data_IF_541416087667
#
_entry.id   IF_541416087667
#
_cell.length_a   1.000
_cell.length_b   1.000
_cell.length_c   1.000
_cell.angle_alpha   90.00
_cell.angle_beta   90.00
_cell.angle_gamma   90.00
#
_symmetry.space_group_name_H-M   'P 1'
#
loop_
_entity.id
_entity.type
_entity.pdbx_description
1 polymer ?
#
# COMPACT_ATOMS: atom_id res chain seq x y z
N UNK A 1 17.03 8.19 -12.31
CA UNK A 1 17.76 6.90 -12.16
C UNK A 1 16.45 6.13 -12.30
N UNK A 2 16.26 5.20 -13.39
CA UNK A 2 14.70 4.60 -12.96
C UNK A 2 15.08 3.21 -12.14
N UNK A 3 14.50 3.01 -11.29
CA UNK A 3 14.61 1.75 -10.19
C UNK A 3 13.94 1.09 -11.23
N UNK A 4 14.40 -0.13 -12.13
CA UNK A 4 13.57 -1.47 -12.76
C UNK A 4 13.47 -1.79 -11.34
N UNK A 5 12.54 -2.17 -10.52
CA UNK A 5 12.29 -3.23 -9.92
C UNK A 5 11.73 -4.49 -10.56
N UNK A 6 12.52 -4.88 -10.74
CA UNK A 6 12.34 -6.89 -11.47
C UNK A 6 11.68 -7.30 -10.15
N UNK A 7 10.98 -7.09 -9.93
CA UNK A 7 10.31 -7.99 -8.60
C UNK A 7 9.66 -9.23 -9.34
N UNK A 8 10.40 -10.10 -9.50
CA UNK A 8 10.32 -11.42 -9.20
C UNK A 8 10.72 -11.58 -7.78
N UNK A 9 9.02 -11.78 -7.32
CA UNK A 9 8.37 -12.42 -5.69
C UNK A 9 9.68 -12.24 -4.78
N UNK A 10 9.94 -11.09 -4.70
CA UNK A 10 10.99 -10.80 -3.17
C UNK A 10 10.38 -11.08 -2.21
N UNK A 11 9.17 -11.28 -1.73
CA UNK A 11 8.37 -11.50 -0.74
C UNK A 11 7.62 -13.13 -1.25
N UNK A 12 8.33 -13.86 -0.76
CA UNK A 12 7.87 -15.50 -0.92
C UNK A 12 6.05 -15.33 0.04
N UNK A 13 5.49 -15.87 -0.87
CA UNK A 13 3.73 -16.37 -0.30
C UNK A 13 3.17 -17.43 -1.46
N UNK A 14 2.37 -16.63 -1.67
CA UNK A 14 0.91 -16.83 -2.63
C UNK A 14 1.21 -16.50 -3.89
N UNK A 15 1.28 -17.53 -4.51
CA UNK A 15 1.56 -17.10 -6.16
C UNK A 15 0.66 -16.32 -6.64
N UNK A 16 0.92 -15.68 -7.30
CA UNK A 16 -0.30 -14.51 -8.77
C UNK A 16 -1.78 -15.34 -9.01
N UNK A 17 -3.02 -14.51 -8.71
CA UNK A 17 -4.08 -15.14 -9.42
C UNK A 17 -3.50 -14.82 -10.92
N UNK A 18 -4.59 -15.52 -11.51
CA UNK A 18 -4.87 -14.86 -13.27
C UNK A 18 -4.92 -13.70 -13.81
N UNK A 19 -6.04 -13.20 -13.07
CA UNK A 19 -5.82 -12.02 -13.06
C UNK A 19 -4.65 -10.89 -12.69
N UNK A 20 -4.17 -11.07 -11.82
CA UNK A 20 -2.83 -10.20 -11.18
C UNK A 20 -1.67 -10.83 -11.92
N UNK A 21 -1.77 -11.84 -12.65
CA UNK A 21 -0.92 -12.15 -13.71
C UNK A 21 -0.78 -11.82 -15.10
N UNK A 22 -2.12 -11.62 -15.83
CA UNK A 22 -2.48 -10.84 -16.79
C UNK A 22 -2.35 -9.62 -16.37
N UNK A 23 -2.67 -9.26 -15.64
CA UNK A 23 -2.44 -7.33 -15.64
C UNK A 23 -0.99 -6.73 -15.56
N UNK A 24 -0.24 -7.86 -14.68
CA UNK A 24 1.15 -7.77 -14.37
C UNK A 24 2.07 -7.05 -16.03
N UNK A 25 1.55 -9.05 -16.61
CA UNK A 25 1.82 -9.03 -18.19
C UNK A 25 2.12 -8.11 -19.25
N UNK A 26 1.01 -7.70 -19.12
CA UNK A 26 0.29 -6.60 -20.05
C UNK A 26 1.09 -5.33 -19.06
N UNK A 27 1.31 -5.17 -18.10
CA UNK A 27 2.53 -4.11 -17.62
C UNK A 27 3.70 -3.90 -18.26
N UNK A 28 4.04 -4.88 -18.41
CA UNK A 28 5.54 -5.11 -18.50
C UNK A 28 5.47 -5.33 -20.01
N UNK A 29 4.62 -5.17 -20.66
CA UNK A 29 4.79 -5.41 -22.06
C UNK A 29 4.62 -3.69 -22.32
N UNK A 30 3.89 -3.03 -22.28
CA UNK A 30 3.49 -1.33 -22.15
C UNK A 30 4.90 -0.57 -21.37
N UNK A 31 5.73 -1.02 -20.34
CA UNK A 31 6.81 -0.57 -20.13
C UNK A 31 7.85 -0.95 -21.03
N UNK A 32 7.78 -2.30 -21.56
CA UNK A 32 9.31 -2.13 -22.54
C UNK A 32 8.41 -1.33 -23.88
N UNK A 33 7.61 -1.39 -24.21
CA UNK A 33 7.23 -0.65 -25.34
C UNK A 33 7.44 0.68 -25.35
N UNK A 34 7.20 1.28 -24.06
CA UNK A 34 7.76 2.75 -23.98
C UNK A 34 6.16 3.33 -23.83
N UNK A 35 5.09 3.11 -23.53
CA UNK A 35 3.65 3.54 -23.16
C UNK A 35 3.89 4.55 -22.47
N UNK A 36 3.09 5.60 -22.87
CA UNK A 36 2.86 6.77 -22.30
C UNK A 36 1.19 6.76 -21.28
N UNK A 37 0.49 6.29 -22.06
CA UNK A 37 -1.17 5.97 -21.39
C UNK A 37 -1.18 4.04 -21.67
N UNK A 38 -1.06 3.67 -20.19
CA UNK A 38 -1.58 2.34 -20.09
C UNK A 38 -2.69 2.09 -20.14
N UNK A 39 -3.32 0.61 -20.28
CA UNK A 39 -3.69 0.23 -20.23
C UNK A 39 -4.19 -0.98 -19.09
N UNK A 40 -3.27 -1.64 -18.60
CA UNK A 40 -2.87 -1.84 -17.35
C UNK A 40 -3.01 -1.22 -16.10
N UNK A 41 -3.44 -1.92 -15.11
CA UNK A 41 -3.70 -1.44 -13.75
C UNK A 41 -1.93 -1.07 -12.90
N UNK A 42 -1.97 -0.48 -12.41
CA UNK A 42 -1.05 -0.61 -11.12
C UNK A 42 -0.48 -1.54 -10.10
N UNK A 43 0.68 -2.34 -10.35
CA UNK A 43 1.11 -3.91 -9.47
C UNK A 43 0.85 -3.79 -8.23
N UNK A 44 1.17 -2.13 -7.72
CA UNK A 44 1.17 -1.97 -6.58
C UNK A 44 0.46 -0.61 -6.59
N UNK A 45 -0.07 -0.70 -4.90
CA UNK A 45 -0.84 0.76 -3.97
C UNK A 45 0.24 0.99 -3.31
N UNK A 46 0.24 2.25 -2.91
CA UNK A 46 1.21 2.55 -1.66
C UNK A 46 -0.17 3.69 -1.22
N UNK A 47 -0.19 3.40 0.40
CA UNK A 47 -1.38 4.58 0.79
C UNK A 47 -0.74 5.14 2.25
N UNK A 48 -0.80 6.72 2.38
CA UNK A 48 -0.10 7.19 3.48
C UNK A 48 -1.52 7.45 4.32
N UNK A 49 -1.95 6.38 5.05
CA UNK A 49 -3.25 6.69 5.91
C UNK A 49 -3.04 7.97 6.85
N UNK A 50 -2.10 8.39 7.34
CA UNK A 50 -1.98 9.42 8.16
C UNK A 50 -0.57 10.32 8.27
N UNK A 51 -0.39 11.26 8.38
CA UNK A 51 0.93 12.05 8.46
C UNK A 51 1.12 12.06 10.06
N UNK A 52 0.10 11.93 11.20
CA UNK A 52 0.14 12.03 12.54
C UNK A 52 0.86 10.50 13.11
N UNK A 53 1.54 10.36 13.71
CA UNK A 53 2.74 9.22 14.97
C UNK A 53 2.53 9.67 16.26
N UNK A 54 2.40 8.71 16.86
CA UNK A 54 2.52 8.77 18.55
C UNK A 54 3.87 9.00 18.93
N UNK A 55 5.10 9.02 18.00
CA UNK A 55 6.22 8.82 18.58
C UNK A 55 6.69 10.25 17.54
N UNK A 56 7.87 10.27 18.77
CA UNK A 56 8.55 11.76 17.58
C UNK A 56 10.36 11.43 17.88
N UNK A 57 10.59 10.53 16.83
CA UNK A 57 11.58 9.68 16.04
C UNK A 57 12.32 11.07 16.14
N UNK A 58 13.70 11.27 16.81
CA UNK A 58 14.70 12.33 16.82
C UNK A 58 15.45 12.42 14.81
N UNK A 59 14.92 11.27 13.77
CA UNK A 59 15.80 11.07 12.61
C UNK A 59 14.19 11.38 12.00
N UNK A 60 13.33 11.85 12.38
CA UNK A 60 11.78 11.88 11.80
C UNK A 60 12.15 13.18 10.94
N UNK A 61 11.63 12.91 9.73
CA UNK A 61 11.56 14.35 8.79
C UNK A 61 10.48 15.33 9.37
N UNK A 62 9.44 14.48 9.68
CA UNK A 62 8.45 15.45 10.34
C UNK A 62 8.43 16.32 11.30
N UNK A 63 9.89 16.43 11.81
CA UNK A 63 10.07 17.51 13.14
C UNK A 63 10.52 18.57 12.17
N UNK A 64 11.05 18.30 11.12
CA UNK A 64 11.62 19.60 10.37
C UNK A 64 10.58 20.52 9.45
N UNK A 65 9.25 20.15 9.31
CA UNK A 65 8.59 20.90 8.56
C UNK A 65 7.13 21.15 9.57
N UNK A 66 6.64 21.98 8.66
CA UNK A 66 4.97 22.71 9.59
C UNK A 66 3.99 21.56 9.18
N UNK A 67 3.90 20.43 9.33
CA UNK A 67 3.19 19.51 8.86
C UNK A 67 2.02 19.75 9.30
N UNK A 68 0.68 19.76 8.95
CA UNK A 68 -0.85 19.75 9.39
C UNK A 68 -1.12 18.25 9.17
N UNK A 69 -1.27 17.77 10.28
CA UNK A 69 -2.02 16.38 10.73
C UNK A 69 -3.19 16.22 9.73
N UNK A 70 -3.13 15.11 8.90
CA UNK A 70 -3.93 14.50 7.93
C UNK A 70 -4.24 13.19 7.85
N UNK A 71 -5.20 12.72 7.60
CA UNK A 71 -5.90 11.48 7.72
C UNK A 71 -6.34 10.84 6.75
N UNK A 72 -6.62 9.75 5.52
CA UNK A 72 -7.08 9.43 4.78
C UNK A 72 -8.30 9.11 4.42
N UNK A 73 -9.09 9.75 3.94
CA UNK A 73 -10.63 9.42 4.15
C UNK A 73 -10.52 8.06 3.43
N UNK A 74 -11.50 7.30 3.82
CA UNK A 74 -11.79 5.91 4.09
C UNK A 74 -13.12 5.87 2.75
N UNK A 75 -13.52 6.53 2.39
CA UNK A 75 -14.39 6.30 1.37
C UNK A 75 -13.55 6.51 -0.33
N UNK A 76 -12.61 7.31 -0.15
CA UNK A 76 -11.78 7.26 -0.80
C UNK A 76 -10.82 5.69 -1.04
N UNK A 77 -10.50 5.35 0.34
CA UNK A 77 -9.66 4.16 0.03
C UNK A 77 -10.82 3.35 -0.07
N UNK A 78 -11.81 3.13 0.00
CA UNK A 78 -13.03 2.20 -0.58
C UNK A 78 -13.56 2.59 -2.23
N UNK A 79 -12.75 3.15 -2.94
CA UNK A 79 -13.05 3.85 -4.19
C UNK A 79 -11.94 2.85 -5.31
N UNK A 80 -11.06 2.18 -4.36
CA UNK A 80 -9.98 1.39 -4.86
C UNK A 80 -10.13 0.37 -4.73
N UNK A 81 -11.05 -0.75 -3.75
CA UNK A 81 -12.00 -2.09 -3.44
C UNK A 81 -11.95 -2.72 -4.76
N UNK A 82 -12.69 -2.09 -5.70
CA UNK A 82 -12.50 -3.26 -6.78
C UNK A 82 -11.05 -3.37 -8.37
N UNK A 83 -10.22 -2.49 -7.85
CA UNK A 83 -8.85 -3.15 -8.50
C UNK A 83 -8.14 -3.87 -7.28
N UNK A 84 -8.51 -4.14 -6.57
CA UNK A 84 -7.54 -5.43 -5.35
C UNK A 84 -7.39 -6.68 -5.84
N UNK A 85 -7.97 -6.90 -6.77
CA UNK A 85 -7.78 -8.28 -7.08
C UNK A 85 -7.14 -8.43 -8.31
N UNK A 86 -6.53 -7.33 -9.13
CA UNK A 86 -5.91 -6.89 -10.19
C UNK A 86 -4.16 -6.45 -9.53
N UNK A 87 -4.32 -5.99 -8.27
CA UNK A 87 -3.21 -5.66 -7.71
C UNK A 87 -2.37 -6.68 -7.08
N UNK A 88 -0.92 -6.71 -6.88
CA UNK A 88 -0.36 -7.64 -6.60
C UNK A 88 -0.20 -7.37 -5.03
N UNK A 89 0.00 -5.99 -4.48
CA UNK A 89 0.60 -5.83 -3.40
C UNK A 89 -0.47 -4.14 -2.85
N UNK A 90 -1.08 -4.60 -1.39
CA UNK A 90 -1.28 -3.00 -0.68
C UNK A 90 -0.53 -2.53 0.15
N UNK A 91 0.80 -1.37 0.42
CA UNK A 91 1.40 -1.31 1.08
C UNK A 91 0.55 -0.13 1.75
N UNK A 92 0.49 -0.15 3.38
CA UNK A 92 -0.18 0.93 4.14
C UNK A 92 1.62 1.59 5.00
N UNK A 93 1.68 2.25 4.09
CA UNK A 93 2.86 3.32 4.87
C UNK A 93 3.35 4.77 4.63
N UNK A 94 3.92 5.05 5.17
CA UNK A 94 3.85 7.17 4.92
C UNK A 94 4.61 7.64 6.50
N UNK A 95 4.44 8.74 6.19
CA UNK A 95 5.32 9.77 7.46
C UNK A 95 4.93 9.31 8.90
N UNK A 96 3.33 8.52 8.96
CA UNK A 96 2.57 9.00 10.23
C UNK A 96 3.19 7.23 10.53
N UNK A 97 2.14 6.94 11.83
CA UNK A 97 1.85 5.78 12.22
C UNK A 97 0.66 5.27 11.65
N UNK A 98 0.05 4.26 10.70
CA UNK A 98 -0.87 4.03 10.17
C UNK A 98 -1.92 3.41 10.99
N UNK A 99 -1.30 2.46 12.26
CA UNK A 99 -2.18 1.77 13.04
C UNK A 99 -2.67 3.08 13.94
N UNK A 100 -2.40 4.15 13.90
CA UNK A 100 -3.31 5.08 14.47
C UNK A 100 -4.76 5.26 13.87
N UNK A 101 -4.59 5.41 12.93
CA UNK A 101 -5.74 5.49 11.61
C UNK A 101 -6.98 5.18 12.35
N UNK A 102 -8.44 5.71 12.42
CA UNK A 102 -9.64 5.38 12.98
C UNK A 102 -10.14 4.05 12.34
N UNK A 103 -9.84 3.86 11.06
CA UNK A 103 -10.34 2.58 10.21
C UNK A 103 -9.31 1.47 9.48
N UNK A 104 -7.75 1.91 10.60
CA UNK A 104 -6.86 0.75 9.99
C UNK A 104 -7.28 -0.23 9.91
N UNK A 105 -7.85 -0.97 11.55
CA UNK A 105 -8.41 -2.38 10.99
C UNK A 105 -9.62 -2.74 10.13
N UNK A 106 -10.73 -1.57 9.74
CA UNK A 106 -11.63 -1.72 8.33
C UNK A 106 -10.74 -1.53 7.63
N UNK A 107 -9.70 -1.28 7.25
CA UNK A 107 -8.93 -1.28 5.51
C UNK A 107 -7.99 -2.45 5.56
N UNK A 108 -7.63 -3.07 6.37
CA UNK A 108 -7.00 -4.62 6.46
C UNK A 108 -8.07 -5.62 6.16
N UNK A 109 -9.15 -5.27 6.75
CA UNK A 109 -10.72 -6.41 6.79
C UNK A 109 -11.14 -6.24 5.03
N UNK A 110 -10.75 -4.88 4.97
CA UNK A 110 -11.26 -4.92 3.10
C UNK A 110 -10.73 -5.24 2.14
N UNK A 111 -8.87 -5.61 2.65
CA UNK A 111 -7.89 -5.55 1.33
C UNK A 111 -7.88 -7.38 1.51
N UNK A 112 -8.43 -7.78 2.52
CA UNK A 112 -8.20 -9.23 3.23
C UNK A 112 -9.65 -10.04 1.99
N UNK A 113 -10.55 -9.20 1.90
CA UNK A 113 -11.54 -10.16 1.19
C UNK A 113 -11.04 -10.19 -0.43
N UNK A 114 -9.73 -9.74 -0.93
CA UNK A 114 -8.72 -9.70 -2.50
C UNK A 114 -7.44 -10.41 -2.32
N UNK A 115 -7.28 -11.02 -3.43
CA UNK A 115 -5.99 -11.93 -3.02
C UNK A 115 -4.17 -10.86 -2.89
N UNK A 116 -4.80 -9.43 -3.26
CA UNK A 116 -3.79 -8.30 -2.86
C UNK A 116 -2.78 -8.63 -1.75
N UNK A 117 -1.70 -9.03 -2.03
CA UNK A 117 -0.87 -9.16 -0.42
C UNK A 117 -0.87 -8.04 -0.10
N UNK A 118 -1.19 -7.67 1.46
CA UNK A 118 -0.94 -6.67 2.48
C UNK A 118 0.11 -6.72 3.05
N UNK A 119 0.96 -5.28 3.02
CA UNK A 119 1.94 -5.26 3.92
C UNK A 119 1.85 -4.04 4.67
N UNK A 120 2.38 -3.55 5.80
CA UNK A 120 2.92 -2.25 6.56
C UNK A 120 3.98 -1.83 7.33
N UNK A 121 4.19 -0.64 7.66
CA UNK A 121 5.31 -0.33 8.17
C UNK A 121 4.53 0.01 9.60
N UNK A 122 5.26 -0.02 10.73
CA UNK A 122 4.56 0.17 11.97
C UNK A 122 5.54 0.36 13.25
N UNK A 123 5.81 1.16 14.07
CA UNK A 123 6.61 1.61 15.11
C UNK A 123 6.07 1.01 16.13
N UNK A 124 5.37 0.15 16.25
CA UNK A 124 4.82 -1.69 16.88
C UNK A 124 4.19 -0.89 17.87
N UNK A 125 4.54 0.29 18.80
CA UNK A 125 3.22 0.45 20.04
C UNK A 125 2.11 0.19 19.94
N UNK A 126 1.30 0.36 18.76
CA UNK A 126 -0.06 -0.44 18.88
C UNK A 126 -0.49 -1.93 18.29
N UNK A 127 0.89 -2.71 18.85
CA UNK A 127 0.58 -3.99 18.02
C UNK A 127 -0.68 -5.09 18.83
N UNK A 128 -0.93 -4.44 20.13
CA UNK A 128 -1.73 -5.53 21.32
C UNK A 128 -2.90 -4.73 20.06
N UNK A 129 -3.11 -3.97 19.77
CA UNK A 129 -4.65 -3.83 19.14
C UNK A 129 -5.12 -4.33 17.88
N UNK A 130 -3.97 -4.73 17.43
CA UNK A 130 -4.15 -5.29 15.97
C UNK A 130 -4.15 -6.75 15.87
N UNK A 131 -3.20 -7.30 17.17
CA UNK A 131 -3.35 -8.49 17.37
C UNK A 131 -4.22 -9.63 16.88
N UNK A 132 -5.13 -9.21 16.56
CA UNK A 132 -6.80 -10.38 16.68
C UNK A 132 -7.15 -9.79 14.82
N UNK A 133 -6.74 -8.89 14.02
CA UNK A 133 -6.94 -8.35 13.19
C UNK A 133 -6.36 -8.80 12.05
#
# INVERSE_FOLDING_TARGET
>A
MIIRAKTKNLFSGKPLTEKQQENSNLNMKELEAGETVLQSYPRRLVFELTNACNLNCIMCGRNAADFKQTVFDMEVFKSFEPLMDTIEEVTLMGWGEPTIHPHFIEMLEIIDKHSARKYFCTNGMNLKKIKDA
#
